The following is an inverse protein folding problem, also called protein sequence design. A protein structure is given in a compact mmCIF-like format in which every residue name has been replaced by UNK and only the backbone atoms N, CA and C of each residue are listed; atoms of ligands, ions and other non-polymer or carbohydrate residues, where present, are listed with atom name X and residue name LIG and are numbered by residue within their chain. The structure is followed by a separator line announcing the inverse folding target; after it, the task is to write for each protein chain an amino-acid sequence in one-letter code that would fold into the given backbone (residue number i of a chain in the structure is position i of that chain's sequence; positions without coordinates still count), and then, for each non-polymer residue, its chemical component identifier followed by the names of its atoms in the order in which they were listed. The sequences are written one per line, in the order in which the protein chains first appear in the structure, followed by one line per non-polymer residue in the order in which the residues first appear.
data_IF_871985355349
#
_entry.id   IF_871985355349
#
_cell.length_a   1.000
_cell.length_b   1.000
_cell.length_c   1.000
_cell.angle_alpha   90.00
_cell.angle_beta   90.00
_cell.angle_gamma   90.00
#
_symmetry.space_group_name_H-M   'P 1'
#
loop_
_entity.id
_entity.type
_entity.pdbx_description
1 polymer ?
#
# COMPACT_ATOMS: atom_id res chain seq x y z
N UNK A 1 32.35 12.78 42.74
CA UNK A 1 32.92 14.02 42.56
C UNK A 1 34.43 13.06 41.91
N UNK A 2 34.82 13.57 40.17
CA UNK A 2 34.23 14.38 39.58
C UNK A 2 33.81 13.58 38.20
N UNK A 3 32.96 14.31 37.29
CA UNK A 3 32.66 14.16 36.03
C UNK A 3 33.94 14.13 35.30
N UNK A 4 33.88 13.25 34.01
CA UNK A 4 35.16 13.67 32.81
C UNK A 4 33.86 13.42 31.74
N UNK A 5 33.17 14.24 31.23
CA UNK A 5 32.98 13.92 29.92
C UNK A 5 34.03 14.31 28.75
N UNK A 6 33.96 12.85 27.50
CA UNK A 6 34.58 13.01 26.06
C UNK A 6 33.26 12.70 25.42
N UNK A 7 33.11 14.07 24.70
CA UNK A 7 32.18 13.98 23.50
C UNK A 7 33.01 13.43 22.42
N UNK A 8 31.94 13.10 21.41
CA UNK A 8 32.30 12.57 19.76
C UNK A 8 32.76 11.24 19.83
N UNK A 9 32.48 10.22 18.80
CA UNK A 9 31.34 10.20 17.69
C UNK A 9 30.07 9.45 18.14
N UNK A 10 29.17 10.00 17.71
CA UNK A 10 27.73 9.30 17.89
C UNK A 10 27.15 8.74 16.60
N UNK A 11 28.04 7.55 16.34
CA UNK A 11 27.64 6.73 15.25
C UNK A 11 27.22 5.65 16.05
N UNK A 12 26.50 5.25 16.61
CA UNK A 12 25.83 3.86 16.61
C UNK A 12 24.15 3.50 17.69
N UNK A 13 24.06 2.84 17.44
CA UNK A 13 23.03 1.64 18.01
C UNK A 13 21.21 2.67 18.54
N UNK A 14 20.99 2.67 17.28
CA UNK A 14 18.85 2.14 17.25
C UNK A 14 19.59 0.47 17.54
N UNK A 15 19.44 0.53 19.22
CA UNK A 15 18.70 -0.80 19.69
C UNK A 15 17.29 -0.61 19.15
N UNK A 16 16.77 -1.14 18.38
CA UNK A 16 15.15 -1.63 18.14
C UNK A 16 14.70 -2.39 19.05
N UNK A 17 13.75 -1.70 20.35
CA UNK A 17 13.44 -2.17 21.30
C UNK A 17 12.26 -3.24 20.71
N UNK A 18 12.50 -5.06 20.88
CA UNK A 18 11.81 -5.78 20.44
C UNK A 18 10.21 -5.41 20.50
N UNK A 19 9.60 -5.09 20.16
CA UNK A 19 7.86 -4.61 20.10
C UNK A 19 7.66 -6.00 21.25
N UNK A 20 6.77 -5.43 22.27
CA UNK A 20 6.19 -6.64 23.28
C UNK A 20 5.83 -7.52 22.65
N UNK A 21 4.76 -7.25 21.33
CA UNK A 21 3.69 -8.45 20.58
C UNK A 21 4.79 -9.37 20.30
N UNK A 22 5.86 -8.40 19.10
CA UNK A 22 6.62 -9.66 18.32
C UNK A 22 7.13 -10.70 19.36
N UNK A 23 7.74 -10.18 20.66
CA UNK A 23 8.67 -11.14 21.70
C UNK A 23 7.51 -12.49 22.22
N UNK A 24 5.87 -11.76 22.26
CA UNK A 24 5.00 -12.90 22.65
C UNK A 24 4.63 -13.86 21.58
N UNK A 25 4.33 -13.34 20.33
CA UNK A 25 4.35 -14.03 19.23
C UNK A 25 5.91 -15.15 19.23
N UNK A 26 7.03 -14.90 19.38
CA UNK A 26 7.97 -15.90 18.71
C UNK A 26 8.42 -17.04 20.25
N UNK A 27 7.51 -16.32 20.83
CA UNK A 27 7.48 -17.49 22.10
C UNK A 27 6.32 -18.60 22.10
N UNK A 28 5.56 -17.79 21.78
CA UNK A 28 3.75 -18.56 21.66
C UNK A 28 3.63 -19.59 20.41
N UNK A 29 4.63 -18.86 19.94
CA UNK A 29 4.22 -19.86 18.46
C UNK A 29 5.32 -20.53 17.66
N UNK A 30 7.06 -20.29 18.32
CA UNK A 30 8.05 -21.28 17.98
C UNK A 30 7.98 -22.98 17.53
N UNK A 31 7.11 -23.54 17.84
CA UNK A 31 7.16 -24.92 17.35
C UNK A 31 5.98 -24.68 15.94
N UNK A 32 5.59 -23.49 15.63
CA UNK A 32 4.70 -23.68 14.32
C UNK A 32 5.73 -23.08 13.23
N UNK A 33 6.47 -22.19 13.89
CA UNK A 33 7.71 -21.05 12.93
C UNK A 33 8.63 -22.80 12.81
N UNK A 34 9.04 -23.16 13.79
CA UNK A 34 9.88 -24.61 13.62
C UNK A 34 9.40 -25.52 12.06
N UNK A 35 7.87 -25.70 12.52
CA UNK A 35 6.79 -26.57 11.85
C UNK A 35 6.90 -25.82 9.69
N UNK A 36 6.78 -24.87 9.63
CA UNK A 36 6.76 -24.50 8.54
C UNK A 36 8.13 -23.62 8.16
N UNK A 37 9.26 -23.73 8.63
CA UNK A 37 10.41 -23.17 8.09
C UNK A 37 11.35 -24.36 6.81
N UNK A 38 11.33 -23.67 5.63
CA UNK A 38 11.46 -24.27 4.35
C UNK A 38 12.97 -24.54 4.55
N UNK A 39 14.00 -25.40 3.67
CA UNK A 39 14.68 -25.65 3.66
C UNK A 39 15.82 -24.70 2.55
N UNK A 40 14.75 -23.56 2.19
CA UNK A 40 15.21 -22.56 1.22
C UNK A 40 14.82 -21.32 1.70
N UNK A 41 15.33 -20.33 0.95
CA UNK A 41 14.52 -18.92 1.60
C UNK A 41 13.38 -18.17 1.28
N UNK A 42 12.50 -18.23 1.97
CA UNK A 42 11.12 -17.53 1.57
C UNK A 42 10.50 -16.95 2.64
N UNK A 43 10.01 -16.28 1.75
CA UNK A 43 8.92 -15.21 2.73
C UNK A 43 7.40 -15.78 2.64
N UNK A 44 7.11 -16.12 4.30
CA UNK A 44 5.59 -16.18 4.45
C UNK A 44 4.70 -15.32 3.84
N UNK A 45 3.71 -15.94 3.09
CA UNK A 45 2.53 -15.05 2.32
C UNK A 45 1.22 -15.23 2.82
N UNK A 46 0.97 -16.80 3.42
CA UNK A 46 -0.33 -17.36 3.92
C UNK A 46 -0.96 -16.69 4.71
N UNK A 47 -1.85 -16.21 4.61
CA UNK A 47 -2.86 -14.94 5.59
C UNK A 47 -3.60 -15.72 6.38
N UNK A 48 -3.33 -17.41 6.50
CA UNK A 48 -4.22 -17.89 7.42
C UNK A 48 -3.14 -18.30 8.65
N UNK A 49 -1.85 -18.40 8.26
CA UNK A 49 -0.82 -18.33 9.11
C UNK A 49 -0.44 -16.91 9.96
N UNK A 50 -0.38 -15.98 9.02
CA UNK A 50 -0.27 -15.00 9.46
C UNK A 50 -1.05 -14.29 10.37
N UNK A 51 -2.56 -14.36 10.07
CA UNK A 51 -3.31 -14.03 11.05
C UNK A 51 -3.29 -14.69 12.21
N UNK A 52 -2.72 -16.02 12.41
CA UNK A 52 -2.85 -16.86 13.46
C UNK A 52 -1.54 -16.03 14.40
N UNK A 53 0.05 -15.77 13.69
CA UNK A 53 0.79 -14.93 14.43
C UNK A 53 0.28 -13.83 14.55
N UNK A 54 -0.33 -13.40 14.34
CA UNK A 54 -1.30 -11.71 14.78
C UNK A 54 -1.73 -11.84 16.15
N UNK A 55 -2.59 -12.99 16.36
CA UNK A 55 -3.79 -13.54 17.39
C UNK A 55 -2.65 -14.21 18.11
N UNK A 56 -1.20 -14.18 18.02
CA UNK A 56 -0.66 -15.80 19.09
C UNK A 56 -0.85 -16.90 18.88
N UNK A 57 -2.34 -17.06 18.09
CA UNK A 57 -2.72 -18.49 18.09
C UNK A 57 -2.29 -19.35 17.21
N UNK A 58 -1.55 -20.07 17.27
CA UNK A 58 -0.12 -20.89 16.73
C UNK A 58 -0.22 -22.83 16.79
N UNK A 59 -1.60 -22.82 17.37
CA UNK A 59 -1.92 -24.73 18.01
C UNK A 59 -2.46 -25.70 17.12
N UNK A 60 -2.33 -24.82 15.39
CA UNK A 60 -2.77 -25.65 14.58
C UNK A 60 -1.70 -25.10 13.14
N UNK A 61 -0.47 -26.25 12.73
CA UNK A 61 -0.70 -25.78 11.32
C UNK A 61 -0.87 -26.44 10.14
N UNK A 62 -1.60 -25.60 9.36
CA UNK A 62 -2.13 -25.73 7.84
C UNK A 62 -1.22 -27.05 6.85
N UNK A 63 -2.46 -27.82 6.40
CA UNK A 63 -1.65 -28.85 5.56
C UNK A 63 -0.73 -28.73 4.75
N UNK A 64 -0.75 -27.38 4.07
CA UNK A 64 -0.39 -26.57 3.31
C UNK A 64 0.10 -25.18 3.24
N UNK A 65 1.22 -24.84 3.08
CA UNK A 65 1.25 -23.34 3.69
C UNK A 65 1.63 -22.68 1.94
N UNK A 66 1.40 -21.31 1.92
CA UNK A 66 1.74 -20.80 1.13
C UNK A 66 3.19 -19.35 1.24
N UNK A 67 4.21 -20.25 0.26
CA UNK A 67 5.69 -19.18 0.54
C UNK A 67 5.50 -18.34 -0.45
N UNK A 68 5.88 -17.83 -0.70
CA UNK A 68 7.18 -16.50 -1.89
C UNK A 68 8.07 -16.66 -1.77
N UNK A 69 8.43 -16.84 -3.04
CA UNK A 69 10.21 -17.27 -3.00
C UNK A 69 10.85 -16.82 -4.02
N UNK A 70 11.67 -15.84 -3.97
CA UNK A 70 12.24 -15.36 -4.97
C UNK A 70 13.08 -16.28 -6.41
N UNK A 71 12.52 -15.49 -7.42
CA UNK A 71 12.78 -16.09 -8.95
C UNK A 71 14.26 -16.10 -8.90
N UNK A 72 15.11 -15.74 -8.43
CA UNK A 72 16.69 -16.64 -8.21
C UNK A 72 16.85 -17.59 -7.95
N UNK A 73 15.69 -18.00 -7.28
CA UNK A 73 15.91 -19.39 -6.86
C UNK A 73 15.12 -20.17 -7.17
N UNK A 74 14.35 -19.80 -8.45
CA UNK A 74 13.92 -20.55 -9.54
C UNK A 74 14.53 -22.01 -9.53
N UNK A 75 15.27 -22.35 -10.19
CA UNK A 75 16.16 -23.35 -10.71
C UNK A 75 16.39 -24.05 -9.68
N UNK A 76 16.67 -24.09 -8.44
CA UNK A 76 16.89 -24.70 -7.02
C UNK A 76 15.47 -25.35 -6.60
N UNK A 77 14.55 -24.29 -6.22
CA UNK A 77 13.44 -25.09 -6.01
C UNK A 77 12.64 -26.19 -6.84
N UNK A 78 12.57 -25.64 -7.97
CA UNK A 78 11.33 -26.74 -8.86
C UNK A 78 11.91 -27.74 -9.21
N UNK A 79 13.70 -28.20 -8.45
CA UNK A 79 13.97 -29.48 -8.80
C UNK A 79 13.69 -30.31 -7.70
N UNK A 80 13.13 -29.91 -6.67
CA UNK A 80 12.64 -30.44 -5.43
C UNK A 80 11.33 -30.52 -5.56
N UNK A 81 10.49 -31.59 -5.23
CA UNK A 81 8.86 -31.12 -4.79
C UNK A 81 8.76 -31.47 -3.61
N UNK A 82 8.29 -29.99 -3.30
CA UNK A 82 8.16 -29.40 -1.59
C UNK A 82 6.50 -29.77 -1.63
N UNK A 83 5.75 -30.84 -1.46
CA UNK A 83 4.39 -30.94 -1.41
C UNK A 83 3.83 -30.10 -0.48
N UNK A 84 3.80 -30.12 0.53
CA UNK A 84 3.85 -28.80 2.11
C UNK A 84 3.94 -27.52 1.46
N UNK A 85 4.38 -27.36 0.45
CA UNK A 85 4.46 -25.67 0.33
C UNK A 85 3.83 -25.23 -1.12
N UNK A 86 3.03 -24.66 -0.97
CA UNK A 86 2.80 -23.60 -2.16
C UNK A 86 3.60 -22.64 -2.53
N UNK A 87 4.32 -22.51 -3.32
CA UNK A 87 5.19 -21.93 -3.87
C UNK A 87 4.66 -20.61 -5.00
N UNK A 88 4.81 -19.64 -4.53
CA UNK A 88 4.75 -18.26 -5.27
C UNK A 88 6.30 -17.18 -5.38
N UNK A 89 6.14 -17.35 -6.98
CA UNK A 89 7.31 -16.70 -6.90
C UNK A 89 6.98 -15.12 -7.33
N UNK A 90 8.52 -14.64 -6.55
CA UNK A 90 8.55 -12.71 -6.91
C UNK A 90 9.64 -12.44 -7.15
N UNK A 91 9.49 -11.00 -8.06
CA UNK A 91 10.42 -10.66 -7.92
C UNK A 91 10.54 -9.25 -6.86
N UNK A 92 12.07 -9.04 -6.72
CA UNK A 92 12.73 -8.53 -6.14
C UNK A 92 13.24 -7.44 -6.55
N UNK A 93 12.60 -6.34 -7.37
CA UNK A 93 13.40 -5.35 -8.06
C UNK A 93 14.19 -4.11 -7.46
N UNK A 94 16.04 -4.25 -7.80
CA UNK A 94 16.75 -3.30 -6.38
C UNK A 94 16.28 -1.38 -6.68
N UNK A 95 15.62 -1.07 -7.74
CA UNK A 95 15.18 0.08 -8.12
C UNK A 95 13.93 0.48 -7.99
N UNK A 96 13.27 -1.34 -7.42
CA UNK A 96 11.80 -0.31 -7.50
C UNK A 96 11.43 -0.62 -5.77
N UNK A 97 10.26 0.01 -5.22
CA UNK A 97 9.66 -0.38 -3.87
C UNK A 97 8.52 -0.86 -3.79
N UNK A 98 8.62 -1.98 -4.38
CA UNK A 98 7.67 -3.36 -4.48
C UNK A 98 8.47 -4.60 -4.74
N UNK A 99 7.37 -5.48 -4.24
CA UNK A 99 7.59 -7.05 -5.14
C UNK A 99 6.40 -7.11 -5.98
N UNK A 100 6.88 -8.21 -6.97
CA UNK A 100 5.67 -8.79 -7.89
C UNK A 100 5.99 -9.84 -7.51
N UNK A 101 4.96 -10.27 -6.83
CA UNK A 101 4.26 -11.90 -6.97
C UNK A 101 3.11 -12.00 -8.28
N UNK A 102 4.12 -13.74 -8.91
CA UNK A 102 3.36 -14.53 -9.58
C UNK A 102 2.66 -15.02 -9.53
N UNK A 103 1.74 -14.41 -8.59
CA UNK A 103 0.41 -15.12 -7.76
C UNK A 103 -1.02 -15.46 -9.13
N UNK A 104 -2.30 -15.96 -9.02
CA UNK A 104 -3.66 -16.03 -9.69
C UNK A 104 -4.67 -14.98 -9.01
N UNK A 105 -4.80 -13.91 -9.30
CA UNK A 105 -3.84 -12.85 -10.27
C UNK A 105 -2.63 -11.89 -9.98
N UNK A 106 -1.73 -11.86 -10.84
CA UNK A 106 -0.04 -11.45 -10.35
C UNK A 106 -0.65 -10.03 -9.19
N UNK A 107 0.18 -9.78 -7.99
CA UNK A 107 -0.23 -9.62 -7.16
C UNK A 107 1.31 -8.44 -7.13
N UNK A 108 1.07 -7.03 -6.23
CA UNK A 108 2.12 -6.14 -5.95
C UNK A 108 1.86 -5.55 -4.77
N UNK A 109 2.95 -5.43 -3.95
CA UNK A 109 2.85 -4.83 -2.43
C UNK A 109 3.67 -4.26 -2.33
N UNK A 110 3.86 -2.98 -1.78
CA UNK A 110 5.24 -2.26 -1.36
C UNK A 110 6.23 -3.27 -0.16
N UNK A 111 7.43 -2.80 -0.14
CA UNK A 111 8.36 -3.94 0.06
C UNK A 111 8.31 -3.52 1.90
N UNK A 112 8.09 -4.25 2.40
CA UNK A 112 7.51 -4.33 3.98
C UNK A 112 9.33 -4.89 4.63
N UNK A 113 9.61 -4.79 5.93
CA UNK A 113 10.53 -4.94 6.77
C UNK A 113 10.09 -6.41 7.21
N UNK A 114 10.97 -7.64 7.03
CA UNK A 114 10.71 -8.61 7.80
C UNK A 114 12.14 -9.26 8.55
N UNK A 115 11.25 -9.81 9.63
CA UNK A 115 12.26 -10.56 10.82
C UNK A 115 12.42 -11.98 10.16
N UNK A 116 13.40 -12.37 10.53
CA UNK A 116 14.18 -14.08 9.80
C UNK A 116 14.09 -15.19 11.07
N UNK A 117 13.48 -16.34 10.53
CA UNK A 117 13.08 -17.67 11.60
C UNK A 117 14.06 -18.82 10.65
N UNK A 118 15.42 -18.86 10.98
CA UNK A 118 15.37 -20.02 10.19
C UNK A 118 16.12 -19.30 8.33
N UNK A 119 15.54 -20.39 7.72
CA UNK A 119 15.25 -19.49 6.13
C UNK A 119 13.46 -18.85 5.75
N UNK A 120 12.53 -19.29 6.94
CA UNK A 120 11.45 -17.96 6.59
C UNK A 120 11.94 -17.09 6.99
N UNK A 121 11.57 -15.78 5.98
CA UNK A 121 11.16 -14.22 5.77
C UNK A 121 10.15 -14.36 6.71
N UNK A 122 9.02 -13.44 7.59
CA UNK A 122 7.85 -13.11 8.11
C UNK A 122 7.80 -11.20 8.63
N UNK A 123 6.59 -11.25 7.40
CA UNK A 123 6.49 -9.52 7.91
C UNK A 123 6.64 -9.27 9.22
N UNK A 124 7.05 -8.26 9.30
CA UNK A 124 7.10 -7.36 10.80
C UNK A 124 6.00 -7.43 11.50
N UNK A 125 5.36 -5.73 10.43
CA UNK A 125 3.98 -5.89 10.96
C UNK A 125 2.96 -6.46 10.19
N UNK A 126 2.65 -7.46 10.71
CA UNK A 126 1.69 -8.35 10.41
C UNK A 126 0.19 -7.97 9.79
N UNK A 127 -0.07 -6.94 10.47
CA UNK A 127 -1.29 -6.39 9.95
C UNK A 127 -1.28 -5.61 9.31
N UNK A 128 -0.51 -4.66 8.78
CA UNK A 128 0.18 -4.19 7.89
C UNK A 128 -0.09 -4.98 6.25
N UNK A 129 0.82 -5.84 6.52
CA UNK A 129 1.21 -6.74 5.37
C UNK A 129 -0.17 -7.70 5.40
N UNK A 130 -1.20 -7.88 5.30
CA UNK A 130 -2.46 -8.49 5.47
C UNK A 130 -3.41 -7.23 4.85
N UNK A 131 -3.44 -6.13 4.99
CA UNK A 131 -4.09 -4.97 4.27
C UNK A 131 -3.80 -4.76 3.13
N UNK A 132 -2.24 -4.64 2.81
CA UNK A 132 -1.38 -4.50 1.53
C UNK A 132 -2.01 -5.80 0.82
N UNK A 133 -1.45 -7.29 1.36
CA UNK A 133 -2.41 -8.29 0.79
C UNK A 133 -3.20 -8.60 0.21
N UNK A 134 -4.18 -8.32 1.08
CA UNK A 134 -5.79 -7.91 0.20
C UNK A 134 -6.19 -7.44 -0.71
N UNK A 135 -5.19 -5.97 -0.62
CA UNK A 135 -5.49 -5.11 -2.02
C UNK A 135 -4.11 -5.24 -3.04
N UNK A 136 -3.39 -6.16 -2.79
CA UNK A 136 -2.49 -5.94 -3.48
C UNK A 136 -2.62 -6.24 -5.60
N UNK A 137 -3.85 -6.89 -5.33
CA UNK A 137 -4.72 -7.92 -6.82
C UNK A 137 -3.92 -6.55 -8.15
N UNK A 138 -3.09 -6.87 -9.39
CA UNK A 138 -2.76 -5.83 -10.04
C UNK A 138 -3.67 -6.03 -11.08
N UNK A 139 -4.63 -4.42 -11.37
CA UNK A 139 -5.31 -4.21 -12.52
C UNK A 139 -4.75 -3.61 -13.59
N UNK A 140 -4.84 -4.21 -15.00
CA UNK A 140 -3.99 -3.14 -15.71
C UNK A 140 -5.00 -2.44 -16.27
N UNK A 141 -4.32 -1.05 -17.05
CA UNK A 141 -5.21 -0.43 -17.63
C UNK A 141 -4.89 -0.55 -18.97
N UNK A 142 -6.08 -0.04 -19.43
CA UNK A 142 -6.39 -0.53 -21.13
C UNK A 142 -5.74 0.21 -22.36
N UNK A 143 -4.88 1.19 -22.02
CA UNK A 143 -3.66 1.95 -22.74
C UNK A 143 -4.36 2.46 -24.17
N UNK A 144 -5.20 2.89 -23.92
CA UNK A 144 -6.50 3.70 -24.89
C UNK A 144 -5.39 4.71 -25.69
N UNK A 145 -5.36 5.18 -26.80
CA UNK A 145 -4.77 6.43 -27.10
C UNK A 145 -6.06 7.73 -27.21
N UNK A 146 -6.18 8.11 -26.67
CA UNK A 146 -7.11 9.22 -26.79
C UNK A 146 -6.72 10.97 -27.38
N UNK A 147 -7.11 10.52 -28.71
CA UNK A 147 -6.68 12.26 -29.32
C UNK A 147 -7.10 13.38 -28.76
N UNK A 148 -6.14 14.50 -28.67
CA UNK A 148 -6.53 15.61 -28.15
C UNK A 148 -5.87 16.64 -29.13
N UNK A 149 -6.76 17.87 -29.04
CA UNK A 149 -5.71 19.12 -29.65
C UNK A 149 -4.54 19.12 -28.56
N UNK A 150 -3.41 19.48 -29.49
CA UNK A 150 -1.93 20.07 -28.50
C UNK A 150 -2.05 20.54 -27.08
N UNK A 151 -2.35 20.03 -25.74
CA UNK A 151 -2.36 20.51 -24.86
C UNK A 151 -0.91 20.17 -23.90
N UNK A 152 -0.62 21.21 -23.49
CA UNK A 152 0.72 20.99 -22.56
C UNK A 152 0.11 20.52 -21.20
N UNK A 153 0.83 19.60 -20.78
CA UNK A 153 0.60 18.71 -19.53
C UNK A 153 0.83 19.97 -18.24
N UNK A 154 -0.44 20.08 -18.05
CA UNK A 154 -1.16 20.68 -16.85
C UNK A 154 0.20 20.40 -15.39
N UNK A 155 -0.33 19.06 -15.04
CA UNK A 155 0.92 18.57 -14.00
C UNK A 155 2.31 17.78 -13.97
N UNK A 156 3.48 18.71 -13.83
CA UNK A 156 4.29 17.96 -14.29
C UNK A 156 4.71 16.58 -13.61
N UNK A 157 4.40 15.58 -14.63
CA UNK A 157 4.53 13.74 -14.32
C UNK A 157 5.29 13.38 -13.55
N UNK A 158 6.44 13.83 -13.42
CA UNK A 158 7.22 13.03 -12.31
C UNK A 158 7.51 13.21 -11.40
N UNK A 159 7.34 15.10 -10.97
CA UNK A 159 7.13 15.37 -9.19
C UNK A 159 5.30 14.67 -9.49
N UNK A 160 4.83 14.64 -10.23
CA UNK A 160 3.22 14.00 -9.60
C UNK A 160 3.35 12.52 -8.90
N UNK A 161 3.60 11.90 -9.86
CA UNK A 161 4.04 10.45 -9.34
C UNK A 161 4.69 10.48 -8.66
N UNK A 162 5.71 11.47 -7.60
CA UNK A 162 6.36 11.33 -6.52
C UNK A 162 5.63 11.87 -5.31
N UNK A 163 5.08 13.17 -5.81
CA UNK A 163 4.16 13.38 -4.75
C UNK A 163 3.28 12.33 -4.24
N UNK A 164 2.57 11.97 -5.20
CA UNK A 164 1.33 10.81 -4.98
C UNK A 164 1.89 8.79 -4.09
N UNK A 165 3.42 8.69 -4.79
CA UNK A 165 3.76 8.07 -3.97
C UNK A 165 3.89 8.54 -2.16
N UNK A 166 4.62 9.72 -2.29
CA UNK A 166 5.00 10.14 -1.16
C UNK A 166 3.39 10.00 0.01
N UNK A 167 2.57 10.67 -0.72
CA UNK A 167 1.23 11.07 0.16
C UNK A 167 0.90 9.23 0.71
N UNK A 168 0.55 8.69 -0.02
CA UNK A 168 0.44 6.93 0.02
C UNK A 168 1.32 6.65 1.00
N UNK A 169 2.50 6.46 1.18
CA UNK A 169 3.57 6.64 2.47
C UNK A 169 2.61 6.76 3.31
N UNK A 170 2.90 7.98 3.47
CA UNK A 170 2.35 9.11 5.26
C UNK A 170 1.29 8.58 5.28
N UNK A 171 0.06 8.38 4.71
CA UNK A 171 -1.10 8.20 4.69
C UNK A 171 -1.21 6.54 5.55
N UNK A 172 0.07 5.62 4.84
CA UNK A 172 -0.33 4.24 5.62
C UNK A 172 0.29 4.49 6.96
N UNK A 173 1.63 5.33 7.39
CA UNK A 173 1.84 5.43 8.60
C UNK A 173 0.61 6.08 9.45
N UNK A 174 -0.79 6.06 9.35
CA UNK A 174 -1.97 6.60 10.38
C UNK A 174 -2.76 5.23 9.64
N UNK A 175 -2.52 3.97 9.29
CA UNK A 175 -3.53 2.61 9.16
C UNK A 175 -4.21 3.24 7.98
N UNK A 176 -4.17 4.38 7.15
CA UNK A 176 -4.74 4.78 5.66
C UNK A 176 -4.41 4.26 4.75
N UNK A 177 -5.84 3.28 3.55
CA UNK A 177 -4.90 2.68 2.59
C UNK A 177 -5.65 3.45 1.04
N UNK A 178 -4.74 4.35 0.78
CA UNK A 178 -5.90 5.47 -0.09
C UNK A 178 -5.97 4.74 -1.42
N UNK A 179 -7.11 4.62 -2.45
CA UNK A 179 -6.64 4.23 -4.13
C UNK A 179 -7.13 5.91 -5.11
N UNK A 180 -6.60 5.27 -6.43
CA UNK A 180 -7.05 6.40 -7.02
C UNK A 180 -9.10 6.39 -6.93
N UNK A 181 -9.46 7.59 -7.65
CA UNK A 181 -10.48 7.84 -7.62
C UNK A 181 -10.85 8.92 -8.85
N UNK A 182 -12.26 9.41 -8.84
CA UNK A 182 -12.65 10.54 -9.72
C UNK A 182 -12.02 10.63 -10.91
N UNK A 183 -11.29 11.76 -11.54
CA UNK A 183 -10.78 11.62 -12.60
C UNK A 183 -9.23 11.28 -13.12
N UNK A 184 -8.54 10.82 -11.61
CA UNK A 184 -7.15 10.13 -11.37
C UNK A 184 -7.20 8.67 -12.00
N UNK A 185 -8.42 8.27 -11.79
CA UNK A 185 -8.66 6.66 -11.87
C UNK A 185 -9.19 6.48 -13.14
N UNK A 186 -9.94 7.40 -13.84
CA UNK A 186 -9.93 7.66 -15.60
C UNK A 186 -8.69 7.48 -15.85
N UNK A 187 -7.80 8.66 -15.94
CA UNK A 187 -7.00 8.64 -16.82
C UNK A 187 -6.06 7.05 -16.59
N UNK A 188 -5.48 7.09 -15.42
CA UNK A 188 -5.05 5.44 -15.17
C UNK A 188 -5.87 4.69 -15.63
N UNK A 189 -6.87 4.37 -15.90
CA UNK A 189 -7.40 3.35 -16.49
C UNK A 189 -7.85 3.30 -17.57
N UNK A 190 -7.81 4.28 -18.37
CA UNK A 190 -8.38 4.55 -19.61
C UNK A 190 -6.75 4.66 -20.66
N UNK A 191 -5.76 5.38 -20.08
CA UNK A 191 -4.83 5.60 -21.21
C UNK A 191 -3.82 5.58 -20.39
N UNK A 192 -3.35 4.74 -19.32
CA UNK A 192 -2.16 4.36 -18.38
C UNK A 192 -1.56 5.75 -17.67
N UNK A 193 -1.98 6.56 -17.68
CA UNK A 193 -1.64 7.75 -17.30
C UNK A 193 -2.70 9.15 -16.53
N UNK A 194 -2.06 10.14 -15.88
CA UNK A 194 -2.60 11.00 -15.66
C UNK A 194 -3.20 12.11 -17.16
N UNK A 195 -4.06 12.08 -17.09
CA UNK A 195 -4.79 13.11 -17.75
C UNK A 195 -4.26 14.57 -17.84
N UNK A 196 -3.63 14.90 -19.08
CA UNK A 196 -2.84 15.63 -19.60
C UNK A 196 -3.49 17.20 -19.09
N UNK A 197 -4.74 17.86 -19.11
CA UNK A 197 -5.11 18.82 -18.52
C UNK A 197 -5.80 18.63 -17.19
N UNK A 198 -5.61 17.56 -16.80
CA UNK A 198 -6.23 18.19 -14.88
C UNK A 198 -5.32 18.36 -14.41
N UNK A 199 -5.69 18.99 -13.03
CA UNK A 199 -5.51 20.37 -12.38
C UNK A 199 -4.59 19.52 -10.80
N UNK A 200 -5.51 18.36 -10.78
CA UNK A 200 -5.54 17.96 -9.42
C UNK A 200 -5.64 16.13 -9.09
N UNK A 201 -5.45 15.83 -8.17
CA UNK A 201 -5.18 14.39 -8.23
C UNK A 201 -6.28 13.77 -7.25
N UNK A 202 -6.46 13.08 -7.36
CA UNK A 202 -7.83 12.11 -6.68
C UNK A 202 -7.82 11.13 -6.23
N UNK A 203 -7.56 11.05 -4.95
CA UNK A 203 -7.68 9.75 -3.91
C UNK A 203 -8.45 9.02 -3.52
N UNK A 204 -9.39 8.43 -3.35
CA UNK A 204 -10.35 7.98 -2.06
C UNK A 204 -8.92 6.69 -0.97
N UNK A 205 -10.06 6.84 -0.06
CA UNK A 205 -10.42 6.05 1.33
C UNK A 205 -11.35 5.43 2.11
N UNK A 206 -11.50 4.49 2.65
CA UNK A 206 -12.13 4.23 3.54
C UNK A 206 -12.69 4.82 4.31
N UNK A 207 -14.04 5.28 4.75
CA UNK A 207 -14.04 6.32 6.30
C UNK A 207 -13.78 5.00 7.33
N UNK A 208 -13.94 4.12 7.34
CA UNK A 208 -13.64 3.20 8.50
C UNK A 208 -11.85 2.80 8.69
N UNK A 209 -11.47 3.72 7.78
CA UNK A 209 -9.79 4.16 7.97
C UNK A 209 -9.81 5.23 8.37
N UNK A 210 -10.89 6.04 8.59
CA UNK A 210 -10.52 7.21 9.04
C UNK A 210 -9.64 7.77 10.59
N UNK A 211 -8.80 7.82 10.82
CA UNK A 211 -7.87 7.80 11.82
C UNK A 211 -7.86 9.86 11.98
N UNK A 212 -8.41 10.49 13.44
CA UNK A 212 -8.23 11.40 13.40
C UNK A 212 -6.99 12.28 14.09
N UNK A 213 -6.05 11.19 13.94
CA UNK A 213 -4.20 11.71 14.34
C UNK A 213 -3.80 12.11 13.00
N UNK A 214 -3.99 11.82 11.95
CA UNK A 214 -4.12 12.74 10.95
C UNK A 214 -4.41 13.67 10.82
N UNK A 215 -5.26 14.32 11.12
CA UNK A 215 -5.66 15.52 11.32
C UNK A 215 -5.07 16.50 12.12
N UNK A 216 -4.74 16.12 13.27
CA UNK A 216 -3.79 16.57 13.96
C UNK A 216 -2.49 16.77 13.80
N UNK A 217 -1.91 15.73 12.83
CA UNK A 217 -0.62 15.63 12.24
C UNK A 217 -0.64 16.64 11.13
N UNK A 218 -0.74 16.56 10.43
CA UNK A 218 -1.45 17.49 9.06
C UNK A 218 -1.49 19.11 9.70
N UNK A 219 -1.87 19.68 10.97
CA UNK A 219 -1.76 20.64 11.81
C UNK A 219 -0.82 20.59 12.16
N UNK A 220 0.17 20.17 12.24
CA UNK A 220 1.60 19.99 13.03
C UNK A 220 2.60 20.75 12.09
N UNK A 221 3.85 21.14 12.73
CA UNK A 221 5.04 21.52 11.83
C UNK A 221 5.87 19.95 11.09
N UNK A 222 5.41 18.80 11.55
CA UNK A 222 6.51 17.38 11.64
C UNK A 222 5.45 17.10 10.50
N UNK A 223 4.89 17.47 9.38
CA UNK A 223 4.12 16.51 8.32
C UNK A 223 5.00 17.39 6.92
N UNK A 224 4.49 16.28 5.75
CA UNK A 224 5.29 16.85 4.42
C UNK A 224 4.61 17.18 3.56
N UNK A 225 3.01 17.66 4.03
CA UNK A 225 1.51 17.83 3.23
C UNK A 225 1.26 19.02 3.86
N UNK A 226 0.29 19.70 3.70
CA UNK A 226 -0.47 20.84 4.29
C UNK A 226 -1.68 20.40 4.12
N UNK A 227 -2.68 20.55 4.78
CA UNK A 227 -4.36 20.58 4.50
C UNK A 227 -4.57 22.12 3.97
N UNK A 228 -4.72 22.33 2.83
CA UNK A 228 -5.33 23.19 2.32
C UNK A 228 -6.80 23.78 2.28
N UNK A 229 -7.95 23.00 2.65
CA UNK A 229 -9.23 22.60 2.57
C UNK A 229 -9.88 21.51 3.26
N UNK A 230 -10.56 21.76 3.99
CA UNK A 230 -11.45 20.22 4.71
C UNK A 230 -12.39 20.65 4.78
N UNK A 231 -13.29 19.51 3.88
CA UNK A 231 -15.04 19.65 3.66
C UNK A 231 -15.56 18.13 4.16
N UNK A 232 -17.04 19.11 4.87
CA UNK A 232 -18.02 17.62 5.30
C UNK A 232 -17.68 17.55 6.99
N UNK A 233 -17.92 16.53 7.17
CA UNK A 233 -17.77 16.19 8.15
C UNK A 233 -17.22 14.38 8.56
N UNK A 234 -17.47 13.97 9.52
CA UNK A 234 -16.80 12.47 9.44
C UNK A 234 -17.87 11.81 8.96
N UNK A 235 -19.17 11.66 9.11
CA UNK A 235 -20.43 11.28 9.01
C UNK A 235 -21.09 11.83 7.72
N UNK A 236 -20.24 12.96 7.45
CA UNK A 236 -20.95 13.47 5.91
C UNK A 236 -20.35 14.00 5.00
N UNK A 237 -19.89 13.63 3.75
CA UNK A 237 -19.22 14.28 2.74
C UNK A 237 -17.98 14.67 3.15
N UNK A 238 -17.02 13.76 4.16
CA UNK A 238 -15.72 14.16 4.55
C UNK A 238 -14.58 14.14 3.44
N UNK A 239 -13.65 15.62 3.16
CA UNK A 239 -12.90 15.46 1.97
C UNK A 239 -11.24 16.17 2.53
N UNK A 240 -10.51 16.00 2.32
CA UNK A 240 -8.95 16.67 2.58
C UNK A 240 -8.02 17.14 1.19
N UNK A 241 -8.26 18.37 1.10
CA UNK A 241 -7.55 18.87 0.26
C UNK A 241 -5.92 19.31 0.43
N UNK A 242 -4.99 18.16 -0.22
CA UNK A 242 -3.75 17.93 0.42
C UNK A 242 -2.72 18.84 -0.57
N UNK A 243 -1.38 19.88 0.05
CA UNK A 243 -0.48 19.99 -1.04
C UNK A 243 0.68 19.47 -0.55
N UNK A 244 2.33 19.64 -0.93
CA UNK A 244 3.14 19.38 -0.80
C UNK A 244 3.72 20.84 0.20
N UNK A 245 4.39 20.69 1.15
CA UNK A 245 5.03 21.88 1.94
C UNK A 245 5.62 22.78 1.25
N UNK A 246 6.69 22.42 0.59
CA UNK A 246 7.34 23.44 -0.69
C UNK A 246 6.47 23.56 -1.46
N UNK A 247 5.46 23.92 -1.83
CA UNK A 247 4.08 24.73 -2.58
C UNK A 247 4.16 23.66 -3.85
N UNK A 248 3.41 24.35 -4.73
CA UNK A 248 3.02 24.01 -5.92
C UNK A 248 2.24 22.80 -6.55
N UNK A 249 2.18 22.02 -7.19
CA UNK A 249 1.52 20.92 -7.96
C UNK A 249 2.21 19.67 -7.87
N UNK A 250 1.16 18.59 -7.58
CA UNK A 250 -0.46 18.61 -7.64
C UNK A 250 -1.01 19.27 -6.43
N UNK A 251 -2.28 20.01 -6.50
CA UNK A 251 -3.06 19.46 -5.34
C UNK A 251 -3.82 18.03 -5.47
N UNK A 252 -3.77 17.36 -4.29
CA UNK A 252 -4.46 16.26 -3.92
C UNK A 252 -5.87 16.71 -3.18
N UNK A 253 -6.90 16.21 -3.61
CA UNK A 253 -7.92 15.86 -2.64
C UNK A 253 -8.34 14.11 -2.55
N UNK A 254 -8.09 13.86 -0.82
CA UNK A 254 -8.79 12.71 -0.26
C UNK A 254 -10.02 12.67 -0.34
N UNK A 255 -10.72 11.85 -0.50
CA UNK A 255 -12.19 11.81 -0.44
C UNK A 255 -12.46 10.45 0.53
N UNK A 256 -13.35 10.97 1.24
CA UNK A 256 -13.74 9.63 2.42
C UNK A 256 -14.96 8.82 1.49
N UNK A 257 -14.53 7.48 1.32
CA UNK A 257 -15.56 6.84 0.82
C UNK A 257 -16.59 6.12 1.87
N UNK A 258 -17.71 6.18 1.79
CA UNK A 258 -18.89 5.50 2.80
C UNK A 258 -19.49 4.49 2.39
N UNK A 259 -19.63 3.04 2.59
CA UNK A 259 -20.52 2.13 2.76
C UNK A 259 -21.57 1.88 2.98
N UNK A 260 -22.68 1.22 2.28
CA UNK A 260 -24.05 0.87 2.62
C UNK A 260 -24.15 -0.61 2.52
N UNK A 261 -25.28 -1.49 2.54
CA UNK A 261 -25.76 -2.79 2.12
C UNK A 261 -25.25 -2.97 0.45
N UNK A 262 -26.09 -1.91 -0.50
CA UNK A 262 -25.92 -2.21 -1.59
C UNK A 262 -24.73 -1.44 -2.41
N UNK A 263 -24.12 0.09 -1.89
CA UNK A 263 -23.33 0.85 -2.84
C UNK A 263 -22.32 1.48 -1.89
N UNK A 264 -21.46 1.77 -2.36
CA UNK A 264 -20.35 2.85 -1.83
C UNK A 264 -20.69 3.97 -2.16
N UNK A 265 -20.16 5.40 -1.87
CA UNK A 265 -20.10 6.28 -2.17
C UNK A 265 -19.41 7.95 -1.93
N UNK A 266 -18.71 8.69 -2.43
CA UNK A 266 -18.24 10.11 -2.41
C UNK A 266 -18.74 11.19 -2.09
N UNK A 267 -18.72 12.33 -1.41
CA UNK A 267 -19.08 13.72 -1.30
C UNK A 267 -18.45 14.52 -2.62
N UNK A 268 -18.92 15.44 -3.17
CA UNK A 268 -18.20 16.10 -3.18
C UNK A 268 -19.04 17.75 -2.70
N UNK A 269 -18.46 18.93 -3.33
CA UNK A 269 -18.81 20.06 -2.56
C UNK A 269 -18.48 21.32 -3.86
N UNK A 270 -19.63 21.78 -3.96
CA UNK A 270 -19.23 22.98 -4.73
C UNK A 270 -18.68 23.92 -4.35
N UNK A 271 -18.31 25.15 -5.21
CA UNK A 271 -17.76 26.71 -4.71
C UNK A 271 -18.92 27.16 -3.76
N UNK A 272 -20.08 27.36 -4.27
CA UNK A 272 -21.24 27.81 -3.55
C UNK A 272 -21.85 26.67 -2.24
N UNK A 273 -21.14 25.85 -1.90
CA UNK A 273 -21.81 24.66 -1.20
C UNK A 273 -22.59 23.69 -1.15
N UNK A 274 -23.26 23.86 -2.62
CA UNK A 274 -23.93 22.09 -3.05
C UNK A 274 -23.21 20.87 -2.63
N UNK A 275 -23.48 20.43 -2.00
CA UNK A 275 -23.35 18.83 -2.35
C UNK A 275 -23.86 17.91 -3.22
N UNK A 276 -22.74 17.12 -3.54
CA UNK A 276 -22.84 15.82 -4.66
C UNK A 276 -22.94 14.63 -3.94
N UNK A 277 -23.08 13.57 -4.31
CA UNK A 277 -23.31 12.03 -3.81
C UNK A 277 -22.92 11.59 -5.21
N UNK A 278 -21.27 10.74 -4.93
CA UNK A 278 -20.65 9.90 -6.51
C UNK A 278 -21.01 8.70 -5.73
N UNK A 279 -22.29 8.08 -6.64
CA UNK A 279 -22.50 6.54 -6.12
C UNK A 279 -21.69 4.92 -6.53
N UNK A 280 -21.26 4.32 -6.48
CA UNK A 280 -20.04 2.76 -6.77
C UNK A 280 -20.63 2.04 -6.42
N UNK A 281 -20.52 0.71 -6.73
CA UNK A 281 -20.98 -0.42 -6.90
C UNK A 281 -19.71 -0.91 -5.35
N UNK A 282 -20.58 -1.59 -4.77
CA UNK A 282 -19.90 -1.88 -2.88
C UNK A 282 -18.49 -2.28 -3.11
N UNK A 283 -17.91 -1.82 -1.96
CA UNK A 283 -16.55 -1.85 -1.65
C UNK A 283 -15.76 -3.32 -2.34
N UNK A 284 -16.56 -3.83 -2.04
CA UNK A 284 -15.74 -5.40 -2.32
C UNK A 284 -15.99 -5.46 -3.42
N UNK A 285 -16.26 -5.37 -4.74
CA UNK A 285 -16.19 -4.95 -6.45
C UNK A 285 -14.98 -3.89 -6.54
N UNK A 286 -15.34 -2.60 -5.78
CA UNK A 286 -14.01 -2.04 -6.10
C UNK A 286 -12.60 -2.34 -5.99
N UNK A 287 -12.51 -3.58 -5.27
CA UNK A 287 -11.13 -4.33 -5.06
C UNK A 287 -10.79 -5.36 -6.22
N UNK A 288 -12.31 -5.23 -7.19
CA UNK A 288 -11.96 -6.31 -8.05
C UNK A 288 -12.53 -5.63 -9.53
N UNK A 289 -11.58 -5.22 -10.35
CA UNK A 289 -11.85 -4.33 -11.18
C UNK A 289 -10.75 -5.13 -12.23
N UNK A 290 -11.52 -6.63 -13.33
CA UNK A 290 -10.39 -7.05 -13.69
C UNK A 290 -10.87 -6.63 -15.21
N UNK A 291 -10.07 -6.50 -16.14
CA UNK A 291 -9.66 -6.15 -17.47
C UNK A 291 -8.17 -6.80 -18.29
N UNK A 292 -8.63 -7.41 -19.21
CA UNK A 292 -7.27 -7.98 -20.34
C UNK A 292 -7.06 -6.65 -20.98
N UNK A 293 -5.97 -7.43 -21.52
CA UNK A 293 -4.64 -6.65 -22.72
C UNK A 293 -3.62 -6.31 -22.02
N UNK A 294 -2.61 -6.47 -22.21
CA UNK A 294 -1.38 -5.95 -21.27
C UNK A 294 -0.80 -5.09 -22.39
N UNK A 295 -0.09 -3.85 -21.30
CA UNK A 295 0.86 -3.47 -21.12
C UNK A 295 1.70 -2.60 -19.55
N UNK A 296 2.18 -2.80 -18.67
CA UNK A 296 2.32 -2.87 -17.40
C UNK A 296 2.74 -1.15 -16.99
N UNK A 297 1.69 -0.62 -16.41
CA UNK A 297 1.78 0.22 -15.38
C UNK A 297 0.81 -0.39 -14.13
N UNK A 298 2.34 0.14 -13.21
CA UNK A 298 1.50 -0.15 -11.86
C UNK A 298 0.68 0.48 -11.11
N UNK A 299 -0.16 -0.14 -11.11
CA UNK A 299 -1.48 0.79 -9.76
C UNK A 299 -2.01 -0.82 -9.11
N UNK A 300 -1.46 -0.51 -7.66
CA UNK A 300 -2.30 -1.09 -6.32
C UNK A 300 -2.73 0.05 -6.10
N UNK A 301 -4.28 -0.13 -5.33
CA UNK A 301 -5.07 0.72 -4.44
C UNK A 301 -3.85 0.65 -3.18
N UNK A 302 -2.72 0.28 -3.15
CA UNK A 302 -2.12 0.63 -1.69
C UNK A 302 -0.41 0.27 -2.26
N UNK A 303 -0.19 0.03 -3.44
CA UNK A 303 1.33 0.57 -4.17
C UNK A 303 1.06 1.44 -5.39
N UNK A 304 0.57 2.78 -5.23
CA UNK A 304 1.45 3.52 -6.01
C UNK A 304 2.91 3.93 -6.01
N UNK A 305 3.29 2.93 -7.30
CA UNK A 305 4.68 2.07 -7.07
C UNK A 305 5.85 3.70 -7.60
N UNK A 306 6.87 4.34 -7.47
CA UNK A 306 7.71 5.09 -8.22
C UNK A 306 8.07 4.09 -9.40
N UNK A 307 7.29 4.15 -10.31
CA UNK A 307 7.84 3.05 -11.95
C UNK A 307 6.42 3.50 -12.69
N UNK A 308 6.02 4.84 -13.36
CA UNK A 308 5.91 5.62 -14.58
C UNK A 308 7.30 6.31 -15.12
N UNK A 309 7.64 5.34 -16.38
CA UNK A 309 8.61 6.54 -17.01
C UNK A 309 9.84 5.92 -16.99
N UNK A 310 10.51 4.36 -17.16
CA UNK A 310 11.07 4.35 -18.04
C UNK A 310 10.87 2.78 -19.12
#
# INVERSE_FOLDING_TARGET
MEKKTIMTDNDSLQVIMMDSHLADMMVNCSNLLESIDPPFPALLIDDRVIESLNRTECGRTPTMIRLGVNTRLLTSVEKESYFQYEIVFYENFKDKDHLRFYDLPTRIIPRVPVWVHGNLSIPWDVKRFLEFWKRSKLVQCRGMKVVRSMQSRYLPLEKTLQTMSSLMSYLTDFDIYPFLCGGTLLGWYRECDIIPHTKDVDFAALIEEHNPSLLTHLQSNETKFRLTRLLGRVNDSYEFSLQPLGGGRPSIDLFWMYSTENSSWVGGTAKDGSKFKYTYPRKELLQHIKCEDGKDFLMDITAFVRTACK
#
